data_IF_895135810624
#
_entry.id   IF_895135810624
#
_cell.length_a   1.000
_cell.length_b   1.000
_cell.length_c   1.000
_cell.angle_alpha   90.00
_cell.angle_beta   90.00
_cell.angle_gamma   90.00
#
_symmetry.space_group_name_H-M   'P 1'
#
loop_
_entity.id
_entity.type
_entity.pdbx_description
1 polymer ?
#
# COMPACT_ATOMS: atom_id res chain seq x y z
N UNK A 1 -19.05 -43.94 47.71
CA UNK A 1 -20.15 -43.27 46.73
C UNK A 1 -19.31 -42.20 46.68
N UNK A 2 -18.04 -42.26 45.90
CA UNK A 2 -18.40 -41.93 44.21
C UNK A 2 -19.21 -40.01 44.18
N UNK A 3 -18.94 -39.45 43.75
CA UNK A 3 -17.81 -38.85 42.50
C UNK A 3 -18.27 -36.97 42.29
N UNK A 4 -17.28 -36.32 42.71
CA UNK A 4 -17.12 -35.05 42.04
C UNK A 4 -18.28 -34.22 41.29
N UNK A 5 -18.40 -32.93 41.83
CA UNK A 5 -18.55 -31.86 40.46
C UNK A 5 -18.47 -30.70 40.87
N UNK A 6 -16.91 -30.09 40.87
CA UNK A 6 -16.73 -29.12 39.64
C UNK A 6 -17.34 -28.19 39.67
N UNK A 7 -17.50 -26.97 40.79
CA UNK A 7 -17.73 -25.78 40.16
C UNK A 7 -17.97 -25.38 38.80
N UNK A 8 -18.63 -25.15 37.67
CA UNK A 8 -18.19 -24.62 36.53
C UNK A 8 -18.30 -23.17 36.75
N UNK A 9 -17.21 -22.55 36.10
CA UNK A 9 -16.78 -20.87 36.33
C UNK A 9 -17.91 -20.38 34.82
N UNK A 10 -18.85 -19.62 35.39
CA UNK A 10 -19.58 -18.96 34.64
C UNK A 10 -18.44 -17.88 33.85
N UNK A 11 -19.36 -18.37 32.26
CA UNK A 11 -18.57 -17.46 30.95
C UNK A 11 -18.65 -16.24 30.56
N UNK A 12 -16.69 -15.85 30.78
CA UNK A 12 -16.60 -14.41 30.47
C UNK A 12 -15.59 -14.65 28.99
N UNK A 13 -16.48 -14.67 27.92
CA UNK A 13 -15.92 -14.60 26.66
C UNK A 13 -16.62 -13.74 25.90
N UNK A 14 -16.64 -12.37 26.16
CA UNK A 14 -17.04 -11.49 25.35
C UNK A 14 -16.13 -10.98 24.16
N UNK A 15 -16.52 -12.56 23.09
CA UNK A 15 -15.34 -12.25 21.81
C UNK A 15 -15.99 -11.18 20.86
N UNK A 16 -15.08 -9.85 20.96
CA UNK A 16 -14.96 -9.13 20.63
C UNK A 16 -15.42 -8.88 18.67
N UNK A 17 -16.88 -8.59 18.38
CA UNK A 17 -17.60 -8.48 16.92
C UNK A 17 -16.68 -7.40 16.35
N UNK A 18 -15.01 -8.03 15.71
CA UNK A 18 -14.93 -7.62 14.72
C UNK A 18 -15.64 -7.55 13.84
N UNK A 19 -15.38 -6.05 13.01
CA UNK A 19 -16.38 -6.40 11.63
C UNK A 19 -15.39 -6.94 10.53
N UNK A 20 -16.10 -8.48 10.52
CA UNK A 20 -15.69 -9.23 9.34
C UNK A 20 -16.37 -8.49 8.06
N UNK A 21 -15.91 -8.00 7.36
CA UNK A 21 -16.30 -7.52 5.96
C UNK A 21 -16.95 -8.36 5.20
N UNK A 22 -18.85 -7.86 5.87
CA UNK A 22 -19.59 -9.24 4.89
C UNK A 22 -19.99 -8.24 3.73
N UNK A 23 -19.15 -7.76 2.86
CA UNK A 23 -19.70 -7.55 1.39
C UNK A 23 -21.18 -8.19 1.04
N UNK A 24 -22.04 -7.19 0.87
CA UNK A 24 -23.33 -7.48 0.80
C UNK A 24 -23.16 -7.74 -0.71
N UNK A 25 -23.54 -8.72 -1.40
CA UNK A 25 -23.49 -9.36 -3.12
C UNK A 25 -23.21 -8.51 -3.81
N UNK A 26 -21.59 -7.92 -3.93
CA UNK A 26 -21.76 -6.81 -4.87
C UNK A 26 -21.93 -6.86 -6.54
N UNK A 27 -22.88 -5.76 -7.00
CA UNK A 27 -23.20 -6.31 -8.70
C UNK A 27 -21.91 -6.51 -9.43
N UNK A 28 -22.32 -7.35 -10.35
CA UNK A 28 -21.27 -7.38 -11.21
C UNK A 28 -20.33 -5.86 -11.68
N UNK A 29 -21.04 -5.35 -11.65
CA UNK A 29 -20.61 -4.09 -12.26
C UNK A 29 -19.53 -3.36 -10.49
N UNK A 30 -20.31 -3.47 -9.88
CA UNK A 30 -19.48 -2.75 -8.51
C UNK A 30 -18.04 -3.80 -8.24
N UNK A 31 -17.90 -5.11 -8.26
CA UNK A 31 -16.89 -5.88 -8.55
C UNK A 31 -15.55 -5.29 -9.17
N UNK A 32 -16.01 -5.00 -11.02
CA UNK A 32 -15.82 -4.67 -12.23
C UNK A 32 -15.00 -2.93 -11.98
N UNK A 33 -15.68 -2.47 -11.44
CA UNK A 33 -14.79 -1.23 -11.10
C UNK A 33 -13.58 -0.87 -9.51
N UNK A 34 -13.92 -2.29 -8.89
CA UNK A 34 -12.95 -2.88 -8.16
C UNK A 34 -11.65 -2.70 -8.27
N UNK A 35 -11.89 -3.68 -9.60
CA UNK A 35 -11.26 -4.28 -10.24
C UNK A 35 -10.16 -3.43 -10.95
N UNK A 36 -10.59 -2.51 -11.80
CA UNK A 36 -10.71 -1.21 -12.57
C UNK A 36 -10.05 -0.57 -11.74
N UNK A 37 -10.22 -0.23 -10.98
CA UNK A 37 -9.38 1.04 -9.57
C UNK A 37 -8.27 0.45 -9.12
N UNK A 38 -8.11 -0.98 -8.97
CA UNK A 38 -6.76 -1.64 -8.71
C UNK A 38 -6.40 -2.04 -9.81
N UNK A 39 -6.65 -2.31 -10.95
CA UNK A 39 -5.61 -2.30 -12.14
C UNK A 39 -5.06 -0.91 -12.46
N UNK A 40 -5.85 0.14 -12.39
CA UNK A 40 -5.12 1.71 -12.64
C UNK A 40 -4.39 2.08 -11.14
N UNK A 41 -4.27 1.44 -10.13
CA UNK A 41 -3.60 1.66 -9.12
C UNK A 41 -2.15 0.88 -9.43
N UNK A 42 -2.16 -0.51 -9.97
CA UNK A 42 -1.10 -1.16 -10.52
C UNK A 42 -0.56 -0.29 -11.44
N UNK A 43 -0.59 0.14 -12.26
CA UNK A 43 -0.17 0.01 -13.86
C UNK A 43 0.67 1.94 -12.98
N UNK A 44 -0.27 2.71 -11.94
CA UNK A 44 0.64 3.99 -11.42
C UNK A 44 1.46 3.77 -10.70
N UNK A 45 2.09 2.19 -9.82
CA UNK A 45 3.00 2.47 -9.37
C UNK A 45 4.40 1.76 -9.76
N UNK A 46 3.49 1.01 -10.87
CA UNK A 46 4.70 0.88 -12.09
C UNK A 46 5.30 2.01 -12.97
N UNK A 47 4.83 3.11 -13.14
CA UNK A 47 4.96 4.43 -13.86
C UNK A 47 5.86 4.88 -13.10
N UNK A 48 5.85 4.81 -11.46
CA UNK A 48 6.41 5.80 -10.36
C UNK A 48 7.57 4.84 -10.41
N UNK A 49 7.83 3.61 -10.47
CA UNK A 49 9.20 2.72 -10.29
C UNK A 49 10.11 3.12 -12.19
N UNK A 50 9.57 2.99 -13.06
CA UNK A 50 10.16 3.26 -14.53
C UNK A 50 10.64 4.91 -14.30
N UNK A 51 9.52 5.80 -13.59
CA UNK A 51 10.44 6.98 -13.35
C UNK A 51 11.22 7.17 -12.42
N UNK A 52 10.91 6.64 -11.19
CA UNK A 52 12.69 6.97 -10.64
C UNK A 52 13.70 5.99 -11.30
N UNK A 53 13.75 4.74 -12.16
CA UNK A 53 15.18 3.97 -12.62
C UNK A 53 15.04 5.45 -13.64
N UNK A 54 14.40 6.18 -14.58
CA UNK A 54 15.48 7.01 -15.66
C UNK A 54 15.85 8.22 -14.69
N UNK A 55 15.35 8.46 -13.58
CA UNK A 55 16.06 9.52 -12.79
C UNK A 55 17.32 8.88 -12.71
N UNK A 56 17.40 7.74 -11.67
CA UNK A 56 18.54 7.03 -11.21
C UNK A 56 19.68 6.97 -12.31
N UNK A 57 19.20 6.99 -13.95
CA UNK A 57 20.24 6.51 -14.76
C UNK A 57 20.40 7.92 -15.62
N UNK A 58 20.01 9.10 -15.46
CA UNK A 58 20.40 10.02 -15.42
C UNK A 58 21.53 10.64 -14.56
N UNK A 59 21.39 10.99 -13.30
CA UNK A 59 21.97 11.36 -11.78
C UNK A 59 23.47 10.18 -11.91
N UNK A 60 23.30 9.14 -12.62
CA UNK A 60 24.70 8.34 -12.60
C UNK A 60 25.35 8.91 -13.69
N UNK A 61 25.23 9.95 -14.74
CA UNK A 61 26.23 10.41 -15.83
C UNK A 61 27.08 11.66 -14.88
N UNK A 62 26.13 11.95 -13.92
CA UNK A 62 27.02 12.67 -13.16
C UNK A 62 27.37 14.20 -13.65
N UNK A 63 28.80 15.29 -13.76
CA UNK A 63 29.08 16.20 -13.67
C UNK A 63 30.06 16.08 -15.04
N UNK A 64 29.66 14.56 -15.79
CA UNK A 64 29.86 14.52 -17.12
C UNK A 64 28.98 14.78 -18.35
N UNK A 65 28.30 15.48 -17.42
CA UNK A 65 26.95 15.55 -18.55
C UNK A 65 26.14 16.75 -18.17
N UNK A 66 25.86 16.93 -16.53
CA UNK A 66 25.09 17.73 -15.93
C UNK A 66 25.78 18.89 -15.31
N UNK A 67 25.73 20.14 -14.86
CA UNK A 67 25.90 20.90 -14.02
C UNK A 67 25.59 20.37 -12.58
N UNK A 68 26.71 20.59 -11.21
CA UNK A 68 26.14 20.74 -9.88
C UNK A 68 24.54 20.72 -9.64
N UNK A 69 24.00 22.00 -10.06
CA UNK A 69 22.47 22.74 -9.95
C UNK A 69 21.55 21.73 -10.90
N UNK A 70 22.20 21.49 -11.58
CA UNK A 70 21.35 20.22 -12.61
C UNK A 70 20.97 18.82 -11.40
N UNK A 71 22.06 18.49 -11.25
CA UNK A 71 22.32 16.97 -10.46
C UNK A 71 21.51 17.20 -9.30
N UNK A 72 21.80 18.33 -8.70
CA UNK A 72 20.45 18.65 -7.70
C UNK A 72 19.32 18.21 -7.83
N UNK A 73 19.04 19.55 -9.41
CA UNK A 73 17.54 18.86 -9.64
C UNK A 73 17.09 17.63 -9.50
N UNK A 74 17.75 17.28 -10.26
CA UNK A 74 17.65 15.26 -10.42
C UNK A 74 17.38 14.47 -9.00
N UNK A 75 18.01 15.03 -8.53
CA UNK A 75 18.19 14.12 -7.26
C UNK A 75 16.42 15.03 -5.84
N UNK A 76 16.55 15.98 -6.34
CA UNK A 76 14.87 16.41 -5.44
C UNK A 76 13.95 15.66 -6.64
N UNK A 77 14.26 15.79 -7.99
CA UNK A 77 12.63 14.96 -7.95
C UNK A 77 12.96 13.74 -7.83
N UNK A 78 13.67 13.13 -7.50
CA UNK A 78 14.00 11.74 -7.15
C UNK A 78 13.66 11.51 -5.95
N UNK A 79 13.80 12.31 -4.98
CA UNK A 79 13.14 12.50 -3.75
C UNK A 79 11.62 12.62 -3.57
N UNK A 80 11.45 13.61 -4.48
CA UNK A 80 9.53 13.47 -4.27
C UNK A 80 8.87 12.49 -5.00
N UNK A 81 9.78 11.99 -5.90
CA UNK A 81 8.83 10.83 -6.54
C UNK A 81 8.96 9.53 -5.66
N UNK A 82 9.92 9.31 -4.23
CA UNK A 82 10.01 8.39 -3.89
C UNK A 82 9.18 8.71 -2.81
N UNK A 83 8.15 10.15 -2.44
CA UNK A 83 7.39 10.79 -1.21
C UNK A 83 6.45 10.26 -2.14
N UNK A 84 5.69 10.56 -3.44
CA UNK A 84 4.87 9.87 -3.79
C UNK A 84 4.25 8.67 -3.86
N UNK A 85 5.41 7.59 -4.35
CA UNK A 85 4.98 6.60 -3.95
C UNK A 85 4.77 5.72 -2.61
N UNK A 86 5.33 6.38 -1.45
CA UNK A 86 5.59 6.14 0.10
C UNK A 86 4.00 6.38 0.50
N UNK A 87 3.52 8.22 -0.44
CA UNK A 87 2.34 8.46 0.30
C UNK A 87 1.07 7.41 -0.58
N UNK A 88 1.36 7.08 -1.65
CA UNK A 88 -0.07 5.85 -2.38
C UNK A 88 0.48 4.29 -1.09
N UNK A 89 1.43 4.10 -0.97
CA UNK A 89 1.41 3.00 -0.33
C UNK A 89 0.82 2.93 1.15
N UNK A 90 1.24 3.93 1.66
CA UNK A 90 0.33 4.20 3.31
C UNK A 90 -1.22 4.50 2.88
N UNK A 91 -1.57 5.01 1.77
CA UNK A 91 -3.00 5.15 1.63
C UNK A 91 -3.73 4.29 0.88
N UNK A 92 -2.93 3.11 0.69
CA UNK A 92 -3.48 2.26 -0.59
C UNK A 92 -3.71 0.37 0.76
N UNK A 93 -2.98 0.84 2.01
CA UNK A 93 -2.97 -0.53 2.47
C UNK A 93 -3.95 0.17 4.15
N UNK A 94 -5.02 0.70 3.53
CA UNK A 94 -6.29 0.88 4.86
C UNK A 94 -7.54 1.08 4.49
#
# INVERSE_FOLDING_TARGET
>A
MKRTALMLTAAIFLTSAMPALAEPPQSKEQRDECLLASKNCMTQVDDIYKRMQKLNKEIKKGTKVYSPEELKKLQQKLTETQELLRSIELHGGN
#
